data_IF_148867295005
#
_entry.id   IF_148867295005
#
_cell.length_a   1.000
_cell.length_b   1.000
_cell.length_c   1.000
_cell.angle_alpha   90.00
_cell.angle_beta   90.00
_cell.angle_gamma   90.00
#
_symmetry.space_group_name_H-M   'P 1'
#
loop_
_entity.id
_entity.type
_entity.pdbx_description
1 polymer ?
#
# COMPACT_ATOMS: atom_id res chain seq x y z
N UNK A 1 23.94 -21.34 28.18
CA UNK A 1 22.27 -21.56 28.38
C UNK A 1 21.55 -20.66 27.66
N UNK A 2 21.60 -19.38 28.13
CA UNK A 2 21.50 -18.17 27.68
C UNK A 2 21.51 -18.58 25.75
N UNK A 3 22.69 -18.13 26.20
CA UNK A 3 22.93 -18.26 23.95
C UNK A 3 22.58 -19.36 23.19
N UNK A 4 22.16 -20.38 24.24
CA UNK A 4 22.00 -21.98 22.69
C UNK A 4 19.84 -21.26 22.96
N UNK A 5 19.28 -20.85 24.12
CA UNK A 5 18.28 -20.70 23.48
C UNK A 5 17.49 -19.18 22.87
N UNK A 6 18.26 -18.29 22.35
CA UNK A 6 18.22 -17.73 22.06
C UNK A 6 18.50 -17.74 19.85
N UNK A 7 19.61 -18.66 20.08
CA UNK A 7 20.20 -19.30 18.83
C UNK A 7 19.00 -20.12 18.24
N UNK A 8 18.13 -21.18 19.44
CA UNK A 8 16.77 -21.39 18.68
C UNK A 8 15.70 -21.10 18.75
N UNK A 9 15.76 -19.71 19.05
CA UNK A 9 14.67 -18.78 19.27
C UNK A 9 14.62 -18.37 17.34
N UNK A 10 15.75 -17.71 17.46
CA UNK A 10 16.21 -17.07 15.98
C UNK A 10 15.88 -18.31 14.75
N UNK A 11 16.51 -18.98 15.21
CA UNK A 11 16.21 -20.46 13.96
C UNK A 11 15.00 -20.84 13.66
N UNK A 12 13.89 -20.82 14.73
CA UNK A 12 12.88 -21.01 14.73
C UNK A 12 12.32 -19.86 14.08
N UNK A 13 12.48 -18.76 14.38
CA UNK A 13 12.08 -17.35 13.46
C UNK A 13 11.93 -17.27 12.46
N UNK A 14 13.54 -17.36 11.52
CA UNK A 14 13.88 -17.92 10.41
C UNK A 14 13.33 -18.93 9.66
N UNK A 15 13.12 -20.18 10.31
CA UNK A 15 12.44 -21.23 9.36
C UNK A 15 10.90 -21.16 9.64
N UNK A 16 10.38 -19.73 10.05
CA UNK A 16 9.51 -19.99 9.72
C UNK A 16 8.60 -18.83 8.75
N UNK A 17 9.63 -17.83 8.78
CA UNK A 17 9.89 -16.91 7.31
C UNK A 17 10.15 -17.91 5.83
N UNK A 18 10.83 -18.76 6.32
CA UNK A 18 11.25 -19.72 4.94
C UNK A 18 10.10 -20.69 4.76
N UNK A 19 9.58 -21.36 5.32
CA UNK A 19 8.35 -21.89 5.29
C UNK A 19 7.13 -21.08 4.71
N UNK A 20 6.96 -19.79 5.21
CA UNK A 20 6.20 -18.65 4.53
C UNK A 20 6.56 -18.46 2.96
N UNK A 21 7.53 -18.17 2.40
CA UNK A 21 8.07 -18.11 1.70
C UNK A 21 8.07 -19.37 0.64
N UNK A 22 8.78 -20.57 0.61
CA UNK A 22 8.57 -21.71 0.02
C UNK A 22 6.76 -21.97 -0.06
N UNK A 23 6.02 -21.68 0.53
CA UNK A 23 4.88 -22.38 1.13
C UNK A 23 3.50 -21.50 -0.16
N UNK A 24 4.02 -20.18 0.23
CA UNK A 24 3.11 -18.66 -0.77
C UNK A 24 3.67 -17.90 -1.41
N UNK A 25 5.03 -17.38 -1.29
CA UNK A 25 5.32 -16.35 -1.52
C UNK A 25 6.55 -16.77 -3.28
N UNK A 26 7.24 -17.35 -3.18
CA UNK A 26 8.35 -18.33 -3.99
C UNK A 26 7.40 -17.70 -5.44
N UNK A 27 6.72 -17.75 -5.57
CA UNK A 27 6.11 -17.25 -7.23
C UNK A 27 5.97 -16.12 -7.69
N UNK A 28 5.85 -14.67 -6.61
CA UNK A 28 5.89 -13.93 -6.56
C UNK A 28 7.19 -13.17 -6.21
N UNK A 29 7.95 -13.72 -6.19
CA UNK A 29 9.78 -12.91 -6.36
C UNK A 29 10.06 -11.93 -7.48
N UNK A 30 11.07 -11.16 -6.95
CA UNK A 30 10.83 -10.14 -7.77
C UNK A 30 9.53 -8.87 -8.49
N UNK A 31 8.79 -9.51 -8.34
CA UNK A 31 7.65 -8.59 -8.51
C UNK A 31 6.62 -7.86 -7.10
N UNK A 32 7.74 -8.09 -6.29
CA UNK A 32 7.02 -6.90 -4.78
C UNK A 32 8.01 -5.47 -5.56
N UNK A 33 7.13 -4.40 -5.44
CA UNK A 33 8.00 -2.71 -4.84
C UNK A 33 8.61 -2.69 -4.04
N UNK A 34 8.22 -3.43 -2.84
CA UNK A 34 8.89 -3.51 -1.25
C UNK A 34 8.05 -3.73 -0.49
N UNK A 35 9.11 -4.15 0.65
CA UNK A 35 8.26 -4.44 2.20
C UNK A 35 7.90 -3.38 3.06
N UNK A 36 6.92 -2.77 4.14
CA UNK A 36 6.97 -2.30 4.75
C UNK A 36 7.40 -2.99 6.30
N UNK A 37 7.69 -2.57 7.06
CA UNK A 37 7.93 -3.10 8.86
C UNK A 37 6.96 -3.00 9.65
N UNK A 38 6.49 -4.53 9.76
CA UNK A 38 5.41 -4.49 10.62
C UNK A 38 5.69 -4.44 11.82
N UNK A 39 4.97 -4.77 12.90
CA UNK A 39 5.04 -4.55 14.24
C UNK A 39 5.15 -5.94 15.61
N UNK A 40 4.79 -6.63 14.54
CA UNK A 40 5.47 -8.16 14.94
C UNK A 40 6.69 -9.21 14.14
N UNK A 41 7.83 -8.16 14.15
CA UNK A 41 9.22 -8.83 13.67
C UNK A 41 9.40 -9.41 14.45
N UNK A 42 10.87 -9.99 14.56
CA UNK A 42 11.63 -10.68 15.14
C UNK A 42 13.14 -10.57 15.02
N UNK A 43 13.60 -9.70 15.87
CA UNK A 43 14.86 -9.04 16.03
C UNK A 43 15.93 -10.38 16.17
N UNK A 44 16.46 -10.93 15.07
CA UNK A 44 17.57 -11.52 14.93
C UNK A 44 19.11 -10.88 15.39
N UNK A 45 20.20 -11.98 15.40
CA UNK A 45 21.14 -12.12 16.16
C UNK A 45 22.27 -11.21 15.49
N UNK A 46 22.18 -11.29 13.81
CA UNK A 46 22.86 -10.42 13.65
C UNK A 46 22.61 -9.07 12.91
N UNK A 47 21.69 -8.31 13.61
CA UNK A 47 21.06 -7.12 14.34
C UNK A 47 20.07 -6.73 12.53
N UNK A 48 19.60 -7.79 12.09
CA UNK A 48 18.22 -8.10 10.96
C UNK A 48 17.03 -7.96 11.80
N UNK A 49 15.87 -7.89 10.92
CA UNK A 49 14.72 -8.44 11.63
C UNK A 49 14.40 -9.79 10.59
N UNK A 50 13.06 -10.10 10.63
CA UNK A 50 12.56 -11.23 10.11
C UNK A 50 11.56 -10.59 8.46
N UNK A 51 11.31 -9.38 8.65
CA UNK A 51 10.70 -8.90 7.50
C UNK A 51 12.08 -8.16 6.49
N UNK A 52 13.10 -7.61 7.47
CA UNK A 52 14.20 -7.77 6.02
C UNK A 52 14.92 -8.70 5.95
N UNK A 53 15.01 -10.04 6.54
CA UNK A 53 14.98 -11.53 5.69
C UNK A 53 14.04 -11.77 4.84
N UNK A 54 13.00 -11.62 4.92
CA UNK A 54 11.94 -12.28 3.88
C UNK A 54 12.25 -11.13 2.75
N UNK A 55 12.38 -9.70 2.86
CA UNK A 55 12.76 -8.74 1.72
C UNK A 55 13.54 -9.26 0.86
N UNK A 56 14.39 -9.35 1.45
CA UNK A 56 15.74 -10.08 0.70
C UNK A 56 15.48 -11.32 0.27
N UNK A 57 14.55 -12.60 0.80
CA UNK A 57 14.56 -13.35 -0.12
C UNK A 57 13.43 -13.14 -1.32
N UNK A 58 12.85 -12.61 -1.32
CA UNK A 58 11.84 -11.83 -2.27
C UNK A 58 12.43 -11.01 -3.27
N UNK A 59 13.76 -10.28 -3.00
CA UNK A 59 14.45 -9.75 -3.79
C UNK A 59 14.10 -8.14 -3.96
N UNK A 60 13.83 -7.77 -3.06
CA UNK A 60 12.80 -6.52 -2.99
C UNK A 60 13.34 -5.63 -1.57
N UNK A 61 12.95 -3.90 -1.78
CA UNK A 61 13.72 -3.59 -0.85
C UNK A 61 12.77 -3.33 0.61
N UNK A 62 13.39 -3.59 1.72
CA UNK A 62 12.69 -3.40 2.71
C UNK A 62 12.40 -1.65 3.21
N UNK A 63 11.30 -1.16 3.15
CA UNK A 63 10.70 0.43 3.38
C UNK A 63 10.73 1.02 4.89
N UNK A 64 11.13 0.21 6.14
CA UNK A 64 10.78 1.13 7.12
C UNK A 64 9.07 0.79 6.85
N UNK A 65 8.56 1.82 8.08
CA UNK A 65 7.17 1.91 8.57
C UNK A 65 6.58 2.44 7.37
N UNK A 66 7.28 3.89 6.87
CA UNK A 66 6.28 4.64 5.71
C UNK A 66 7.37 4.62 4.64
N UNK A 67 6.44 5.01 3.41
CA UNK A 67 7.54 5.09 2.54
C UNK A 67 6.57 5.41 1.38
N UNK A 68 7.44 6.62 0.58
CA UNK A 68 6.74 6.66 -0.90
C UNK A 68 7.13 5.63 -2.10
N UNK A 69 6.28 5.21 -3.15
CA UNK A 69 6.65 4.61 -4.19
C UNK A 69 6.58 5.81 -5.05
N UNK A 70 7.04 5.73 -6.59
CA UNK A 70 6.95 6.77 -7.49
C UNK A 70 6.95 5.43 -8.71
N UNK A 71 5.37 5.31 -9.58
CA UNK A 71 5.48 4.16 -10.52
C UNK A 71 5.45 5.50 -11.80
N UNK A 72 6.72 5.34 -12.38
CA UNK A 72 7.09 6.01 -13.68
C UNK A 72 6.81 5.20 -14.79
N UNK A 73 5.46 5.84 -15.94
CA UNK A 73 5.55 5.44 -16.95
C UNK A 73 5.85 5.85 -17.93
N UNK A 74 6.89 5.68 -18.49
CA UNK A 74 7.49 5.62 -19.55
C UNK A 74 6.72 5.73 -21.22
N UNK A 75 6.32 6.67 -21.84
CA UNK A 75 5.72 6.63 -23.19
C UNK A 75 6.85 6.03 -24.15
N UNK A 76 6.30 5.16 -25.06
CA UNK A 76 6.71 4.14 -26.16
C UNK A 76 7.66 4.87 -27.18
N UNK A 77 7.27 6.19 -27.58
CA UNK A 77 7.41 7.30 -28.65
C UNK A 77 8.01 8.25 -27.90
N UNK A 78 9.06 8.73 -28.42
CA UNK A 78 9.75 10.35 -27.57
C UNK A 78 8.88 11.88 -28.66
N UNK A 79 7.68 11.40 -28.26
CA UNK A 79 6.54 12.76 -28.31
C UNK A 79 6.82 13.55 -26.77
N UNK A 80 6.96 15.18 -27.77
CA UNK A 80 7.20 16.37 -26.88
C UNK A 80 6.18 16.28 -25.76
N UNK A 81 6.02 15.69 -24.35
CA UNK A 81 5.36 15.99 -23.23
C UNK A 81 6.49 14.67 -22.13
N UNK A 82 6.49 15.22 -21.04
CA UNK A 82 6.83 14.28 -19.91
C UNK A 82 6.77 12.93 -19.44
N UNK A 83 7.12 12.27 -18.89
CA UNK A 83 6.50 10.74 -18.09
C UNK A 83 5.38 11.20 -17.64
N UNK A 84 4.55 10.19 -17.60
CA UNK A 84 3.12 10.18 -16.52
C UNK A 84 4.10 9.46 -15.02
N UNK A 85 3.77 9.66 -14.04
CA UNK A 85 3.95 9.20 -12.55
C UNK A 85 2.71 9.21 -11.91
N UNK A 86 2.27 8.46 -10.97
CA UNK A 86 1.63 8.30 -10.01
C UNK A 86 2.83 8.21 -8.53
N UNK A 87 2.17 8.61 -7.47
CA UNK A 87 2.91 8.64 -6.25
C UNK A 87 2.47 7.91 -5.51
N UNK A 88 2.34 6.72 -4.48
CA UNK A 88 1.68 6.14 -4.03
C UNK A 88 2.58 6.09 -2.33
N UNK A 89 1.58 6.61 -1.39
CA UNK A 89 1.74 6.79 0.04
C UNK A 89 1.20 5.73 0.41
N UNK A 90 2.68 4.97 1.16
CA UNK A 90 2.16 3.61 1.77
C UNK A 90 2.73 3.95 3.57
N UNK A 91 1.74 2.84 4.50
CA UNK A 91 2.40 2.96 6.20
C UNK A 91 1.92 1.60 6.77
N UNK A 92 2.65 1.16 7.64
CA UNK A 92 2.45 -0.28 8.10
C UNK A 92 0.87 0.33 9.01
N UNK A 93 0.52 1.60 9.18
CA UNK A 93 -0.56 1.67 9.63
C UNK A 93 -0.80 1.50 11.38
N UNK A 94 -2.02 1.73 12.12
CA UNK A 94 -2.57 1.33 13.26
C UNK A 94 -3.82 0.55 13.46
N UNK A 95 -4.06 -0.44 14.19
CA UNK A 95 -5.18 -0.87 14.26
C UNK A 95 -6.21 0.06 14.52
N UNK A 96 -7.70 -0.47 13.61
CA UNK A 96 -8.58 0.82 13.25
C UNK A 96 -9.74 -0.04 14.51
N UNK A 97 -10.63 0.77 14.66
CA UNK A 97 -11.37 0.61 15.61
C UNK A 97 -12.54 -0.82 14.89
N UNK A 98 -13.46 -1.28 15.86
CA UNK A 98 -14.00 -1.96 15.21
C UNK A 98 -15.49 -1.90 14.74
N UNK A 99 -15.52 -0.81 13.87
CA UNK A 99 -16.61 0.14 12.92
C UNK A 99 -16.41 -0.48 11.84
N UNK A 100 -17.28 -0.14 11.10
CA UNK A 100 -17.00 -0.44 9.23
C UNK A 100 -16.43 0.79 8.71
N UNK A 101 -16.49 1.88 9.57
CA UNK A 101 -16.07 3.03 8.85
C UNK A 101 -14.35 3.44 9.21
N UNK A 102 -14.40 2.82 10.98
CA UNK A 102 -12.74 3.03 11.35
C UNK A 102 -11.65 2.96 10.45
N UNK A 103 -11.41 2.45 9.38
CA UNK A 103 -10.56 2.67 8.64
C UNK A 103 -10.07 3.07 7.60
N UNK A 104 -11.65 3.75 6.83
CA UNK A 104 -11.75 5.29 6.27
C UNK A 104 -11.50 6.40 6.69
N UNK A 105 -11.76 6.41 7.98
CA UNK A 105 -11.39 7.58 9.03
C UNK A 105 -10.00 7.96 8.93
N UNK A 106 -9.09 7.18 9.42
CA UNK A 106 -8.18 7.15 9.39
C UNK A 106 -7.57 7.02 8.31
N UNK A 107 -7.72 6.86 6.98
CA UNK A 107 -7.30 7.77 6.03
C UNK A 107 -7.50 8.54 5.12
N UNK A 108 -9.08 9.47 5.93
CA UNK A 108 -9.64 10.09 5.36
C UNK A 108 -8.29 11.88 5.97
N UNK A 109 -7.84 11.70 6.59
CA UNK A 109 -6.65 12.47 7.26
C UNK A 109 -5.49 12.53 6.50
N UNK A 110 -4.85 11.68 5.56
CA UNK A 110 -3.84 11.61 5.12
C UNK A 110 -3.42 12.40 3.77
N UNK A 111 -4.74 12.50 3.11
CA UNK A 111 -4.46 13.90 1.61
C UNK A 111 -4.23 15.04 2.52
N UNK A 112 -4.83 15.38 3.50
CA UNK A 112 -4.03 16.50 4.35
C UNK A 112 -3.18 17.14 4.40
N UNK A 113 -2.28 16.39 4.84
CA UNK A 113 -1.19 16.04 5.25
C UNK A 113 0.08 16.01 4.69
N UNK A 114 -0.55 14.54 3.66
CA UNK A 114 0.62 14.12 2.50
C UNK A 114 0.55 14.18 1.43
N UNK A 115 0.80 14.70 0.15
CA UNK A 115 0.85 14.25 -1.63
C UNK A 115 0.96 12.48 -1.65
N UNK A 116 -0.18 12.47 -2.91
CA UNK A 116 -0.01 11.22 -3.23
C UNK A 116 -1.29 11.08 -3.50
N UNK A 117 -1.13 10.27 -5.17
CA UNK A 117 -2.05 9.98 -5.54
C UNK A 117 -3.39 8.44 -4.74
N UNK A 118 -2.53 7.60 -4.58
CA UNK A 118 -3.18 6.44 -3.57
C UNK A 118 -2.39 6.79 -2.72
N UNK A 119 -3.03 6.48 -1.66
CA UNK A 119 -2.77 6.44 0.19
C UNK A 119 -3.12 4.79 0.71
N UNK A 120 -1.91 3.93 0.66
CA UNK A 120 -1.87 2.56 1.30
C UNK A 120 -1.66 2.43 2.69
N UNK A 121 -2.62 1.63 3.50
CA UNK A 121 -2.70 1.83 5.30
C UNK A 121 -2.38 0.33 5.26
N UNK A 122 -1.48 -0.73 5.64
CA UNK A 122 -1.71 -2.11 6.55
C UNK A 122 -2.45 -2.01 7.68
N UNK A 123 -2.05 -2.86 8.46
CA UNK A 123 -2.20 -3.26 10.06
C UNK A 123 -3.92 -2.90 10.42
N UNK A 124 -5.10 -3.01 9.32
CA UNK A 124 -6.02 -3.02 8.93
C UNK A 124 -7.25 -4.63 8.77
N UNK A 125 -7.33 -5.19 9.32
CA UNK A 125 -8.11 -6.40 8.43
C UNK A 125 -8.95 -6.11 8.15
N UNK A 126 -9.63 -5.04 7.80
CA UNK A 126 -10.37 -4.63 7.32
C UNK A 126 -10.22 -4.59 5.40
N UNK A 127 -10.80 -4.70 4.53
CA UNK A 127 -10.44 -4.29 3.49
C UNK A 127 -11.56 -2.67 3.19
N UNK A 128 -10.93 -1.59 2.88
CA UNK A 128 -11.61 -0.59 2.95
C UNK A 128 -11.07 0.76 1.67
N UNK A 129 -11.94 0.87 0.56
CA UNK A 129 -11.93 1.70 -0.62
C UNK A 129 -12.51 2.70 -0.25
N UNK A 130 -11.84 3.91 -0.70
CA UNK A 130 -12.79 5.01 -0.92
C UNK A 130 -12.07 6.05 -1.58
N UNK A 131 -12.51 7.12 -2.83
CA UNK A 131 -11.91 7.91 -3.79
C UNK A 131 -12.17 9.32 -2.64
N UNK A 132 -11.27 10.24 -2.82
CA UNK A 132 -11.41 11.36 -2.62
C UNK A 132 -11.27 12.75 -3.04
N UNK A 133 -12.25 13.13 -3.68
CA UNK A 133 -11.94 14.62 -4.54
C UNK A 133 -11.14 15.53 -3.58
N UNK A 134 -9.83 16.36 -4.78
CA UNK A 134 -9.17 17.59 -3.95
C UNK A 134 -9.33 18.32 -5.39
N UNK A 135 -9.46 19.69 -5.07
CA UNK A 135 -9.35 20.59 -5.36
C UNK A 135 -8.24 21.83 -5.37
N UNK A 136 -7.33 22.09 -6.43
CA UNK A 136 -6.33 22.87 -5.97
C UNK A 136 -6.75 24.27 -7.04
N UNK A 137 -6.12 25.32 -7.04
CA UNK A 137 -6.10 26.58 -7.80
C UNK A 137 -4.82 26.60 -8.67
N UNK A 138 -4.99 26.22 -10.38
CA UNK A 138 -3.49 26.48 -11.32
C UNK A 138 -4.02 27.54 -11.84
N UNK A 139 -2.58 28.22 -12.17
CA UNK A 139 -2.40 29.63 -11.88
C UNK A 139 -1.93 29.37 -13.92
N UNK A 140 -2.69 29.72 -14.93
CA UNK A 140 -2.70 29.76 -16.07
C UNK A 140 -1.08 30.74 -16.62
N UNK A 141 -0.21 30.00 -16.83
CA UNK A 141 1.10 30.93 -17.63
C UNK A 141 0.21 32.13 -18.37
N UNK A 142 0.40 33.14 -18.44
CA UNK A 142 0.11 34.21 -18.75
C UNK A 142 0.62 35.40 -18.67
N UNK A 143 1.13 36.28 -19.28
CA UNK A 143 1.42 38.24 -18.62
C UNK A 143 -0.35 38.07 -18.56
N UNK A 144 -0.27 39.19 -16.93
CA UNK A 144 -1.24 39.89 -16.71
C UNK A 144 -2.12 39.18 -15.18
N UNK A 145 -2.94 40.18 -14.86
CA UNK A 145 -3.67 39.42 -13.44
C UNK A 145 -4.96 38.61 -14.05
N UNK A 146 -4.47 37.13 -13.74
CA UNK A 146 -5.27 35.81 -13.89
C UNK A 146 -6.20 35.55 -12.73
N UNK A 147 -6.97 34.75 -13.38
CA UNK A 147 -7.96 34.27 -12.27
C UNK A 147 -7.85 32.50 -11.89
N UNK A 148 -7.15 31.48 -11.34
CA UNK A 148 -6.69 30.39 -11.00
C UNK A 148 -8.07 29.78 -11.50
N UNK A 149 -7.95 29.16 -12.66
CA UNK A 149 -8.66 27.48 -12.54
C UNK A 149 -8.70 26.67 -11.78
N UNK A 150 -9.60 25.92 -11.09
CA UNK A 150 -9.66 24.57 -10.72
C UNK A 150 -9.71 23.77 -10.72
N UNK A 151 -8.70 22.73 -10.45
CA UNK A 151 -7.86 21.52 -11.06
C UNK A 151 -8.55 20.25 -10.19
N UNK A 152 -8.77 19.56 -10.25
CA UNK A 152 -9.99 18.26 -9.49
C UNK A 152 -8.46 17.16 -9.81
N UNK A 153 -8.27 16.16 -8.54
CA UNK A 153 -7.82 15.39 -8.80
C UNK A 153 -8.68 14.06 -7.75
N UNK A 154 -8.89 12.94 -8.19
CA UNK A 154 -9.45 12.12 -7.12
C UNK A 154 -8.17 11.39 -6.68
N UNK A 155 -7.72 11.25 -5.29
CA UNK A 155 -7.14 10.50 -4.58
C UNK A 155 -7.63 9.47 -4.23
N UNK A 156 -6.97 8.01 -4.13
CA UNK A 156 -7.55 6.58 -3.77
C UNK A 156 -6.95 6.30 -2.13
N UNK A 157 -7.95 6.14 -1.28
CA UNK A 157 -7.45 6.12 0.21
C UNK A 157 -7.81 4.40 0.32
N UNK A 158 -7.38 3.25 0.58
CA UNK A 158 -6.81 2.13 0.39
C UNK A 158 -6.18 1.24 1.62
N UNK A 159 -7.27 0.61 2.87
CA UNK A 159 -7.18 -0.19 3.66
C UNK A 159 -7.20 -1.44 3.20
N UNK A 160 -4.99 -2.24 3.21
CA UNK A 160 -5.32 -3.18 2.46
C UNK A 160 -5.63 -4.64 3.04
N UNK A 161 -6.61 -4.88 4.20
CA UNK A 161 -7.14 -5.95 4.37
C UNK A 161 -6.04 -6.75 5.08
N UNK A 162 -6.62 -8.32 5.09
CA UNK A 162 -5.52 -9.35 6.08
C UNK A 162 -5.77 -10.36 4.99
N UNK A 163 -4.49 -11.66 5.03
CA UNK A 163 -4.67 -12.40 4.88
C UNK A 163 -4.90 -13.30 6.18
N UNK A 164 -5.13 -13.20 7.51
CA UNK A 164 -4.95 -13.70 8.54
C UNK A 164 -6.74 -14.20 8.80
N UNK A 165 -7.20 -15.54 8.69
CA UNK A 165 -8.16 -15.95 9.28
C UNK A 165 -8.50 -15.65 10.81
N UNK A 166 -9.37 -15.23 11.18
CA UNK A 166 -9.83 -14.84 12.31
C UNK A 166 -10.58 -15.69 13.17
N UNK A 167 -11.45 -16.48 12.66
CA UNK A 167 -12.40 -17.48 13.05
C UNK A 167 -11.90 -19.02 12.17
N UNK A 168 -11.57 -19.69 13.28
CA UNK A 168 -11.41 -20.95 12.51
C UNK A 168 -11.58 -22.61 13.61
N UNK A 169 -12.63 -23.02 12.53
CA UNK A 169 -13.59 -24.11 13.69
C UNK A 169 -12.29 -25.19 14.04
N UNK A 170 -13.00 -25.98 14.87
CA UNK A 170 -12.31 -26.94 15.14
C UNK A 170 -10.66 -26.70 15.85
N UNK A 171 -10.20 -25.73 15.78
CA UNK A 171 -9.10 -25.30 16.66
C UNK A 171 -8.62 -26.13 17.44
N UNK A 172 -7.93 -26.81 17.71
CA UNK A 172 -7.30 -27.57 19.00
C UNK A 172 -5.32 -27.47 19.04
N UNK A 173 -5.35 -26.70 20.25
CA UNK A 173 -3.70 -26.54 20.57
C UNK A 173 -3.06 -27.33 21.92
N UNK A 174 -2.61 -28.66 21.54
CA UNK A 174 -2.30 -29.56 22.42
C UNK A 174 -3.74 -30.68 22.54
N UNK A 175 -4.60 -30.70 23.41
CA UNK A 175 -5.44 -31.32 23.58
C UNK A 175 -6.48 -29.82 24.30
N UNK A 176 -6.11 -28.98 24.19
CA UNK A 176 -7.82 -27.99 24.73
C UNK A 176 -7.93 -27.46 23.21
N UNK A 177 -9.27 -27.26 22.68
CA UNK A 177 -10.19 -26.21 21.90
C UNK A 177 -9.37 -24.70 22.40
N UNK A 178 -9.00 -24.21 21.77
CA UNK A 178 -8.43 -22.53 22.13
C UNK A 178 -8.25 -21.80 20.67
N UNK A 179 -9.17 -20.92 20.96
CA UNK A 179 -9.55 -19.81 19.93
C UNK A 179 -8.76 -19.14 19.38
N UNK A 180 -8.44 -18.18 18.28
CA UNK A 180 -7.68 -17.51 18.12
C UNK A 180 -7.59 -16.10 18.09
N UNK A 181 -6.29 -15.22 18.15
CA UNK A 181 -6.68 -14.03 19.12
C UNK A 181 -7.97 -13.06 18.42
N UNK A 182 -8.49 -13.42 17.34
CA UNK A 182 -9.55 -12.80 17.09
C UNK A 182 -10.66 -13.56 17.41
N UNK A 183 -10.76 -14.74 17.69
CA UNK A 183 -11.85 -14.86 18.84
C UNK A 183 -11.85 -14.57 20.01
N UNK A 184 -10.66 -14.77 20.97
CA UNK A 184 -10.34 -14.57 22.31
C UNK A 184 -10.74 -12.70 22.59
N UNK A 185 -10.94 -11.83 21.76
CA UNK A 185 -11.00 -10.67 21.64
C UNK A 185 -12.28 -9.93 21.44
N UNK A 186 -13.09 -11.33 20.87
CA UNK A 186 -14.42 -10.91 19.98
C UNK A 186 -14.49 -9.88 18.81
N UNK A 187 -13.27 -9.71 18.35
CA UNK A 187 -13.38 -8.79 16.79
C UNK A 187 -13.91 -9.34 15.64
N UNK A 188 -14.49 -8.62 14.99
CA UNK A 188 -15.73 -8.77 13.51
C UNK A 188 -14.97 -10.15 12.34
N UNK A 189 -14.97 -11.19 12.09
CA UNK A 189 -14.82 -12.02 11.18
C UNK A 189 -14.44 -10.46 10.16
N UNK A 190 -13.71 -10.79 9.29
CA UNK A 190 -13.45 -10.15 8.38
C UNK A 190 -12.73 -11.26 6.60
N UNK A 191 -13.27 -10.34 5.79
CA UNK A 191 -12.94 -10.97 4.61
C UNK A 191 -11.09 -10.99 4.28
N UNK A 192 -10.69 -12.41 3.96
CA UNK A 192 -9.31 -12.25 3.29
C UNK A 192 -9.04 -11.78 1.98
N UNK A 193 -7.75 -11.31 1.98
CA UNK A 193 -7.23 -10.50 0.85
C UNK A 193 -6.72 -9.27 1.06
N UNK A 194 -6.63 -8.64 -0.62
CA UNK A 194 -6.52 -7.45 -0.26
C UNK A 194 -7.08 -6.98 -2.00
N UNK A 195 -7.01 -5.06 -1.75
CA UNK A 195 -7.62 -4.77 -3.19
C UNK A 195 -6.57 -4.93 -3.98
N UNK A 196 -7.09 -5.04 -5.23
CA UNK A 196 -6.42 -4.79 -6.63
C UNK A 196 -6.30 -3.40 -6.99
N UNK A 197 -5.33 -2.33 -7.15
CA UNK A 197 -5.26 -1.59 -7.75
C UNK A 197 -4.72 -1.09 -9.04
N UNK A 198 -5.39 -1.27 -10.23
CA UNK A 198 -5.10 -1.18 -11.88
C UNK A 198 -5.05 0.08 -11.69
N UNK A 199 -3.31 1.05 -12.41
CA UNK A 199 -3.49 2.21 -13.15
C UNK A 199 -3.13 2.04 -14.71
N UNK A 200 -4.21 2.90 -15.27
CA UNK A 200 -3.87 2.64 -16.72
C UNK A 200 -3.50 4.00 -16.96
N UNK A 201 -2.39 4.23 -17.43
CA UNK A 201 -1.80 5.22 -18.10
C UNK A 201 -2.60 6.09 -19.35
N UNK A 202 -3.41 7.29 -19.07
CA UNK A 202 -3.80 8.11 -19.91
C UNK A 202 -3.40 9.25 -20.18
N UNK A 203 -3.44 9.81 -21.50
CA UNK A 203 -2.93 11.22 -21.23
C UNK A 203 -4.50 12.11 -22.30
N UNK A 204 -5.05 12.68 -21.81
CA UNK A 204 -5.74 14.32 -22.19
C UNK A 204 -5.54 14.88 -23.55
N UNK A 205 -5.67 14.96 -24.75
CA UNK A 205 -5.16 16.52 -25.25
C UNK A 205 -6.08 17.85 -25.07
N UNK A 206 -5.51 18.39 -24.69
CA UNK A 206 -6.15 19.92 -24.40
C UNK A 206 -6.40 20.51 -25.52
N UNK A 207 -7.43 21.02 -25.77
CA UNK A 207 -7.83 21.74 -26.96
C UNK A 207 -6.98 23.07 -26.91
N UNK A 208 -6.47 22.99 -28.55
CA UNK A 208 -5.93 24.61 -29.04
C UNK A 208 -6.85 25.39 -28.70
N UNK A 209 -6.02 27.02 -27.51
CA UNK A 209 -6.85 28.05 -28.17
C UNK A 209 -6.48 28.41 -29.37
N UNK A 210 -7.43 28.68 -30.05
CA UNK A 210 -7.11 29.28 -31.34
C UNK A 210 -6.24 28.94 -32.67
N UNK A 211 -6.01 27.69 -32.22
CA UNK A 211 -5.18 27.18 -33.53
C UNK A 211 -4.12 27.33 -33.78
N UNK A 212 -3.18 28.54 -32.57
CA UNK A 212 -1.59 28.66 -33.17
C UNK A 212 -1.11 28.13 -31.57
N UNK A 213 -0.74 26.81 -30.93
CA UNK A 213 -0.02 26.24 -29.92
C UNK A 213 -0.41 24.75 -29.99
N UNK A 214 0.79 24.00 -30.25
CA UNK A 214 1.16 22.24 -29.97
C UNK A 214 -0.29 22.01 -29.06
N UNK A 215 -0.69 20.41 -29.92
CA UNK A 215 -1.13 19.89 -28.57
C UNK A 215 -0.79 19.59 -27.42
N UNK A 216 -0.65 19.98 -26.30
CA UNK A 216 -0.59 19.78 -24.91
C UNK A 216 -1.14 18.09 -24.49
N UNK A 217 -0.61 17.24 -23.88
CA UNK A 217 -1.23 16.03 -23.50
C UNK A 217 -0.56 16.16 -22.08
N UNK A 218 -2.05 16.02 -21.03
CA UNK A 218 -2.14 16.02 -19.69
C UNK A 218 -2.18 14.77 -19.44
N UNK A 219 -1.29 14.55 -18.61
CA UNK A 219 -1.41 13.67 -17.81
C UNK A 219 -2.56 12.92 -16.71
N UNK A 220 -2.81 12.34 -17.45
CA UNK A 220 -4.39 11.78 -16.48
C UNK A 220 -4.38 9.98 -16.28
N UNK A 221 -3.97 10.04 -14.79
CA UNK A 221 -3.52 8.28 -14.92
C UNK A 221 -5.58 7.78 -14.51
N UNK A 222 -6.09 6.80 -15.03
CA UNK A 222 -7.16 6.31 -15.14
C UNK A 222 -6.60 4.95 -13.58
N UNK A 223 -7.50 5.53 -12.03
CA UNK A 223 -6.95 4.45 -11.11
C UNK A 223 -8.14 3.78 -10.59
N UNK A 224 -8.22 2.53 -10.95
CA UNK A 224 -9.53 1.79 -10.17
C UNK A 224 -9.01 0.49 -9.34
N UNK A 225 -10.25 0.35 -8.56
CA UNK A 225 -9.61 -0.44 -7.30
C UNK A 225 -11.06 -1.48 -7.44
N UNK A 226 -10.55 -2.81 -7.64
CA UNK A 226 -11.29 -4.10 -7.17
C UNK A 226 -11.06 -4.56 -5.68
N UNK A 227 -12.06 -5.11 -5.00
CA UNK A 227 -12.16 -5.68 -3.95
C UNK A 227 -12.83 -7.65 -3.73
#
# INVERSE_FOLDING_TARGET
>A
LYDNANRIVDRAAVDLVDQLYEKALKPSKGRWLGLLAGHHFADLRDGTTTDQYLAHKLKTNHLGDCAYIRLVFKRPVPQTGGSGEVLVWCHHGEGSGQSAAAPVQKLERLPATWEGDIFLMGHQSKIAVAPVDRCFPVWPQANGVQQPKLFYRTVILCGTGSFMKGYVEGRIEGQTPRGTYIEKRMLRPVSLGSPVITVTPRYKDTPRDGGKRPRTKVWLPDIRVSV
#
